data_IF_474418571690
#
_entry.id   IF_474418571690
#
_cell.length_a   1.000
_cell.length_b   1.000
_cell.length_c   1.000
_cell.angle_alpha   90.00
_cell.angle_beta   90.00
_cell.angle_gamma   90.00
#
_symmetry.space_group_name_H-M   'P 1'
#
loop_
_entity.id
_entity.type
_entity.pdbx_description
1 polymer ?
#
# COMPACT_ATOMS: atom_id res chain seq x y z
N UNK A 1 -8.65 -16.44 -22.87
CA UNK A 1 -9.63 -15.51 -22.63
C UNK A 1 -9.91 -16.58 -21.22
N UNK A 2 -10.39 -15.31 -20.23
CA UNK A 2 -11.39 -15.75 -19.34
C UNK A 2 -12.63 -15.11 -19.28
N UNK A 3 -13.94 -15.74 -19.17
CA UNK A 3 -15.17 -15.37 -18.93
C UNK A 3 -15.73 -15.46 -17.51
N UNK A 4 -15.78 -13.72 -16.33
CA UNK A 4 -15.99 -13.75 -15.46
C UNK A 4 -17.20 -12.69 -15.23
N UNK A 5 -18.22 -12.93 -14.20
CA UNK A 5 -18.71 -12.25 -13.29
C UNK A 5 -18.40 -11.43 -12.39
N UNK A 6 -17.96 -10.28 -12.16
CA UNK A 6 -17.65 -9.71 -10.43
C UNK A 6 -18.71 -8.66 -9.87
N UNK A 7 -19.13 -9.26 -8.74
CA UNK A 7 -19.46 -8.34 -7.66
C UNK A 7 -18.83 -7.72 -6.40
N UNK A 8 -18.76 -6.81 -6.45
CA UNK A 8 -18.21 -6.16 -4.92
C UNK A 8 -19.01 -4.80 -4.47
N UNK A 9 -19.29 -5.36 -3.00
CA UNK A 9 -19.50 -4.52 -2.02
C UNK A 9 -18.22 -3.61 -1.17
N UNK A 10 -18.34 -2.25 -1.34
CA UNK A 10 -17.34 -1.63 -0.32
C UNK A 10 -18.24 -0.43 0.53
N UNK A 11 -18.13 -0.90 1.77
CA UNK A 11 -18.42 0.50 2.83
C UNK A 11 -17.80 1.33 3.26
N UNK A 12 -17.87 2.51 3.39
CA UNK A 12 -16.79 3.56 3.88
C UNK A 12 -17.23 4.71 4.78
N UNK A 13 -16.53 4.62 5.90
CA UNK A 13 -17.27 5.78 7.16
C UNK A 13 -15.43 6.66 6.81
N UNK A 14 -16.17 8.09 6.66
CA UNK A 14 -15.28 9.31 6.62
C UNK A 14 -15.20 10.38 6.87
N UNK A 15 -14.31 10.46 8.25
CA UNK A 15 -14.35 11.59 9.21
C UNK A 15 -13.50 12.57 8.95
N UNK A 16 -12.44 12.46 7.79
CA UNK A 16 -11.43 13.38 7.49
C UNK A 16 -11.83 14.82 7.49
N UNK A 17 -11.09 15.59 8.03
CA UNK A 17 -11.41 17.28 7.80
C UNK A 17 -11.14 18.21 6.29
N UNK A 18 -10.40 17.05 5.23
CA UNK A 18 -10.23 17.69 3.93
C UNK A 18 -9.98 16.41 2.94
N UNK A 19 -10.15 16.32 1.75
CA UNK A 19 -9.98 15.75 0.58
C UNK A 19 -8.30 16.17 0.13
N UNK A 20 -7.87 17.15 0.41
CA UNK A 20 -6.69 18.17 -0.46
C UNK A 20 -6.03 17.78 0.34
N UNK A 21 -5.42 18.57 2.12
CA UNK A 21 -4.37 17.87 2.74
C UNK A 21 -5.47 17.40 4.20
N UNK A 22 -5.18 16.31 3.96
CA UNK A 22 -6.25 15.56 5.49
C UNK A 22 -5.09 16.09 6.72
N UNK A 23 -5.41 16.45 7.76
CA UNK A 23 -5.36 16.68 8.91
C UNK A 23 -5.24 16.25 10.15
N UNK A 24 -6.89 15.94 10.52
CA UNK A 24 -7.82 15.15 11.30
C UNK A 24 -8.84 14.32 10.75
N UNK A 25 -8.99 13.12 11.50
CA UNK A 25 -9.98 12.82 11.43
C UNK A 25 -9.20 10.95 10.73
N UNK A 26 -10.22 10.55 10.55
CA UNK A 26 -9.68 9.00 10.35
C UNK A 26 -10.84 8.27 8.72
N UNK A 27 -10.47 7.62 7.93
CA UNK A 27 -10.90 6.82 7.05
C UNK A 27 -10.86 5.41 7.04
N UNK A 28 -12.08 4.19 7.44
CA UNK A 28 -12.10 3.24 7.21
C UNK A 28 -12.97 2.83 5.73
N UNK A 29 -12.66 1.79 5.02
CA UNK A 29 -12.86 1.24 3.72
C UNK A 29 -13.43 -0.43 4.68
N UNK A 30 -14.32 -0.90 4.30
CA UNK A 30 -14.69 -2.44 4.06
C UNK A 30 -14.82 -3.12 2.78
N UNK A 31 -14.04 -3.75 2.32
CA UNK A 31 -14.57 -4.45 1.04
C UNK A 31 -14.63 -5.74 0.97
N UNK A 32 -15.44 -6.14 0.15
CA UNK A 32 -15.86 -7.80 -0.35
C UNK A 32 -16.01 -7.65 -1.97
N UNK A 33 -15.20 -8.80 -2.25
CA UNK A 33 -15.87 -9.11 -3.80
C UNK A 33 -15.69 -10.36 -4.46
N UNK A 34 -17.01 -10.90 -5.18
CA UNK A 34 -17.08 -12.83 -5.34
C UNK A 34 -16.86 -12.31 -7.05
N UNK A 35 -15.86 -13.14 -7.77
CA UNK A 35 -16.09 -13.39 -9.05
C UNK A 35 -16.34 -14.88 -9.17
N UNK A 36 -17.35 -14.87 -10.52
CA UNK A 36 -18.03 -16.55 -10.78
C UNK A 36 -17.67 -16.46 -12.55
N UNK A 37 -17.09 -17.75 -12.65
CA UNK A 37 -16.89 -18.26 -14.34
C UNK A 37 -15.80 -19.31 -14.17
N UNK A 38 -14.82 -18.99 -15.32
CA UNK A 38 -13.69 -19.95 -15.19
C UNK A 38 -12.75 -19.82 -13.71
N UNK A 39 -13.18 -19.21 -13.15
CA UNK A 39 -12.20 -19.32 -12.11
C UNK A 39 -13.35 -18.56 -11.17
N UNK A 40 -13.57 -19.14 -10.00
CA UNK A 40 -14.68 -19.03 -8.39
C UNK A 40 -13.88 -17.92 -7.48
N UNK A 41 -13.99 -16.89 -7.34
CA UNK A 41 -12.72 -16.35 -6.29
C UNK A 41 -13.76 -15.58 -5.49
N UNK A 42 -13.20 -15.60 -4.29
CA UNK A 42 -13.92 -14.44 -2.86
C UNK A 42 -12.57 -13.48 -2.46
N UNK A 43 -12.98 -12.42 -2.54
CA UNK A 43 -12.20 -11.55 -1.80
C UNK A 43 -12.21 -10.67 -0.27
N UNK A 44 -11.54 -10.27 0.70
CA UNK A 44 -11.93 -9.60 1.64
C UNK A 44 -10.91 -8.12 1.55
N UNK A 45 -11.09 -7.13 1.56
CA UNK A 45 -10.66 -5.83 2.50
C UNK A 45 -10.86 -4.74 3.26
N UNK A 46 -9.97 -4.73 4.00
CA UNK A 46 -9.72 -3.70 5.24
C UNK A 46 -9.09 -3.00 4.68
N UNK A 47 -9.74 -1.67 4.72
CA UNK A 47 -8.22 -0.34 4.68
C UNK A 47 -8.47 1.13 6.03
N UNK A 48 -7.87 1.47 6.75
CA UNK A 48 -7.94 2.27 7.20
C UNK A 48 -6.81 3.35 7.48
N UNK A 49 -7.27 4.69 7.55
CA UNK A 49 -6.46 6.07 7.62
C UNK A 49 -6.61 6.66 8.77
N UNK A 50 -5.88 6.76 9.75
CA UNK A 50 -5.93 7.95 10.81
C UNK A 50 -4.47 9.31 11.26
N UNK A 51 -4.95 10.52 11.10
CA UNK A 51 -4.34 11.56 10.79
C UNK A 51 -4.57 12.46 12.26
N UNK A 52 -3.32 13.12 13.13
CA UNK A 52 -3.26 13.97 13.79
C UNK A 52 -2.50 14.93 13.59
N UNK A 53 -3.05 15.72 13.79
CA UNK A 53 -2.78 17.45 14.08
C UNK A 53 -2.02 17.21 15.08
N UNK A 54 -0.31 17.84 14.48
CA UNK A 54 0.55 18.24 16.13
C UNK A 54 0.99 19.31 16.03
N UNK A 55 1.40 20.29 16.68
CA UNK A 55 2.25 21.40 17.11
C UNK A 55 3.24 21.75 15.80
N UNK A 56 2.42 23.37 15.34
CA UNK A 56 3.45 23.86 14.10
C UNK A 56 3.17 23.29 12.65
N UNK A 57 1.83 22.97 12.52
CA UNK A 57 0.89 22.21 11.44
C UNK A 57 1.97 20.59 10.95
N UNK A 58 2.51 19.71 12.24
CA UNK A 58 2.50 19.13 11.72
C UNK A 58 1.98 17.92 12.04
N UNK A 59 1.95 16.79 11.09
CA UNK A 59 0.70 15.74 10.91
C UNK A 59 1.38 14.31 11.18
N UNK A 60 0.93 13.72 11.92
CA UNK A 60 1.61 12.32 12.06
C UNK A 60 0.09 11.76 11.61
N UNK A 61 0.33 10.71 10.44
CA UNK A 61 -0.54 10.02 10.10
C UNK A 61 -0.23 8.07 10.07
N UNK A 62 -1.22 7.14 10.22
CA UNK A 62 -0.83 5.80 10.04
C UNK A 62 -1.75 5.36 9.11
N UNK A 63 -1.30 4.67 8.16
CA UNK A 63 -2.38 4.02 7.32
C UNK A 63 -2.09 2.40 7.02
N UNK A 64 -2.95 1.66 6.71
CA UNK A 64 -2.61 0.11 6.81
C UNK A 64 -3.60 -0.44 5.79
N UNK A 65 -3.51 -1.57 5.08
CA UNK A 65 -4.54 -2.07 4.34
C UNK A 65 -4.36 -3.65 4.42
N UNK A 66 -5.16 -4.42 4.42
CA UNK A 66 -5.45 -5.96 4.33
C UNK A 66 -6.30 -6.26 3.36
N UNK A 67 -5.43 -7.19 2.73
CA UNK A 67 -6.42 -8.19 1.44
C UNK A 67 -5.91 -9.16 1.17
N UNK A 68 -7.65 -10.33 1.69
CA UNK A 68 -7.02 -11.62 1.53
C UNK A 68 -8.18 -12.24 0.39
N UNK A 69 -7.63 -12.69 -1.01
CA UNK A 69 -8.35 -13.22 -1.87
C UNK A 69 -8.44 -14.98 -1.50
N UNK A 70 -9.33 -15.50 -1.69
CA UNK A 70 -9.39 -17.43 -1.62
C UNK A 70 -10.18 -17.05 -2.88
N UNK A 71 -10.44 -19.20 -3.09
CA UNK A 71 -11.28 -19.31 -4.15
C UNK A 71 -11.09 -21.24 -4.25
N UNK A 72 -11.16 -21.54 -6.00
CA UNK A 72 -10.93 -22.68 -6.19
C UNK A 72 -9.15 -22.57 -6.26
N UNK A 73 -8.28 -24.25 -6.16
CA UNK A 73 -7.11 -24.24 -5.84
C UNK A 73 -6.34 -23.46 -6.17
N UNK A 74 -6.38 -23.30 -7.36
CA UNK A 74 -5.64 -21.80 -8.11
C UNK A 74 -6.07 -20.37 -8.75
N UNK A 75 -5.75 -19.70 -7.19
CA UNK A 75 -6.10 -18.44 -7.88
C UNK A 75 -5.56 -18.08 -8.66
N UNK A 76 -5.76 -17.19 -9.66
CA UNK A 76 -5.09 -16.47 -11.38
C UNK A 76 -3.88 -15.63 -10.55
N UNK A 77 -2.80 -15.30 -11.40
CA UNK A 77 -2.06 -14.09 -10.99
C UNK A 77 -2.74 -12.70 -10.84
N UNK A 78 -3.33 -12.48 -11.59
CA UNK A 78 -4.44 -11.08 -11.42
C UNK A 78 -5.06 -10.99 -10.54
N UNK A 79 -5.39 -12.34 -9.62
CA UNK A 79 -6.23 -12.04 -8.48
C UNK A 79 -5.42 -12.08 -7.35
N UNK A 80 -3.97 -12.54 -7.52
CA UNK A 80 -3.21 -12.30 -5.66
C UNK A 80 -2.98 -10.81 -6.01
N UNK A 81 -2.59 -10.23 -4.77
CA UNK A 81 -1.58 -9.44 -4.14
C UNK A 81 -0.46 -9.06 -4.31
N UNK A 82 0.09 -7.99 -4.71
CA UNK A 82 1.59 -7.67 -4.69
C UNK A 82 1.98 -6.72 -3.47
N UNK A 83 2.98 -6.44 -3.39
CA UNK A 83 3.78 -5.49 -2.39
C UNK A 83 4.58 -5.12 -3.31
N UNK A 84 4.98 -3.66 -2.75
CA UNK A 84 6.44 -3.10 -3.65
C UNK A 84 5.93 -1.58 -4.23
N UNK A 85 6.48 -0.67 -4.30
CA UNK A 85 6.80 0.58 -5.01
C UNK A 85 5.78 1.42 -4.21
N UNK A 86 5.49 3.14 -4.96
CA UNK A 86 4.76 3.82 -4.24
C UNK A 86 3.56 3.81 -3.31
N UNK A 87 3.13 2.77 -3.27
CA UNK A 87 1.66 2.33 -3.18
C UNK A 87 1.82 1.53 -1.72
N UNK A 88 2.62 1.59 -1.69
CA UNK A 88 3.16 0.46 -0.63
C UNK A 88 4.01 0.28 0.30
N UNK A 89 5.41 -0.67 0.06
CA UNK A 89 6.29 -0.46 0.35
C UNK A 89 7.29 0.17 -0.68
N UNK A 90 7.55 1.50 -0.06
CA UNK A 90 8.07 2.74 -1.02
C UNK A 90 9.83 2.13 -1.28
N UNK A 91 10.66 1.46 -0.32
CA UNK A 91 11.69 0.86 -0.67
C UNK A 91 12.14 0.00 -1.27
N UNK A 92 10.95 -0.63 -2.12
CA UNK A 92 11.08 -1.93 -3.01
C UNK A 92 10.65 -1.17 -4.16
N UNK A 93 11.06 -1.75 -5.51
CA UNK A 93 10.24 -1.52 -7.00
C UNK A 93 8.72 -2.17 -7.11
N UNK A 94 7.64 -1.82 -8.35
CA UNK A 94 6.58 -2.59 -7.97
C UNK A 94 6.47 -3.81 -8.09
N UNK A 95 5.82 -4.20 -7.19
CA UNK A 95 5.89 -6.15 -7.12
C UNK A 95 6.97 -6.91 -6.69
N UNK A 96 8.37 -6.20 -6.40
CA UNK A 96 9.39 -6.24 -5.66
C UNK A 96 9.11 -7.18 -4.12
N UNK A 97 8.40 -6.42 -3.69
CA UNK A 97 8.47 -7.16 -2.03
C UNK A 97 7.96 -8.17 -1.70
N UNK A 98 8.59 -9.30 -2.00
CA UNK A 98 7.63 -10.46 -1.92
C UNK A 98 9.72 -11.63 -1.15
N UNK A 99 9.04 -12.54 -0.87
CA UNK A 99 10.20 -13.66 -0.26
C UNK A 99 10.31 -14.25 -1.41
N UNK A 100 11.65 -15.11 -1.32
CA UNK A 100 11.82 -15.75 -2.48
C UNK A 100 11.52 -17.30 -2.64
N UNK A 101 10.48 -18.12 -1.37
CA UNK A 101 9.19 -18.59 -1.51
C UNK A 101 8.14 -17.81 -2.40
N UNK A 102 7.99 -16.64 -2.74
CA UNK A 102 7.01 -16.01 -3.60
C UNK A 102 7.44 -15.90 -5.25
N UNK A 103 8.26 -16.37 -5.26
CA UNK A 103 8.77 -16.36 -6.76
C UNK A 103 9.18 -17.20 -7.31
N UNK A 104 8.93 -17.28 -8.89
CA UNK A 104 9.25 -18.62 -9.91
C UNK A 104 11.11 -18.34 -10.07
N UNK A 105 11.25 -19.46 -10.43
CA UNK A 105 12.85 -20.02 -10.83
C UNK A 105 13.57 -18.89 -11.64
N UNK A 106 12.75 -17.65 -12.20
CA UNK A 106 13.87 -16.83 -13.01
C UNK A 106 13.82 -15.73 -12.14
N UNK A 107 12.69 -15.69 -10.82
CA UNK A 107 12.91 -14.38 -9.86
C UNK A 107 11.64 -13.74 -10.39
N UNK A 108 10.59 -13.62 -10.81
CA UNK A 108 9.14 -13.30 -11.00
C UNK A 108 8.58 -13.50 -9.67
N UNK A 109 7.96 -12.26 -9.57
CA UNK A 109 7.21 -12.47 -8.49
C UNK A 109 5.82 -13.59 -8.63
N UNK A 110 5.38 -14.08 -7.80
CA UNK A 110 4.24 -14.74 -8.32
C UNK A 110 2.56 -14.20 -7.28
N UNK A 111 3.03 -13.02 -6.42
CA UNK A 111 1.85 -12.74 -5.59
C UNK A 111 1.69 -13.52 -4.53
N UNK A 112 0.83 -12.90 -3.61
CA UNK A 112 0.68 -14.01 -2.56
C UNK A 112 -1.52 -13.57 -2.57
N UNK A 113 -2.09 -14.52 -2.11
CA UNK A 113 -3.09 -14.72 -1.70
C UNK A 113 -3.68 -13.57 -0.52
N UNK A 114 -2.79 -13.43 0.78
CA UNK A 114 -3.09 -12.47 1.71
C UNK A 114 -2.07 -11.48 1.62
N UNK A 115 -2.05 -9.98 1.62
CA UNK A 115 -1.47 -9.16 1.75
C UNK A 115 -1.62 -8.22 2.95
N UNK A 116 -0.61 -7.90 3.60
CA UNK A 116 -1.08 -6.17 4.75
C UNK A 116 -0.06 -5.52 4.74
N UNK A 117 -0.57 -4.63 5.21
CA UNK A 117 1.24 -3.19 5.02
C UNK A 117 0.61 -1.93 5.95
N UNK A 118 1.54 -1.43 6.16
CA UNK A 118 1.10 -0.11 6.94
C UNK A 118 1.95 1.02 6.55
N UNK A 119 1.76 1.90 6.78
CA UNK A 119 2.81 3.12 6.92
C UNK A 119 2.35 4.16 7.77
N UNK A 120 3.73 4.29 8.27
CA UNK A 120 3.42 5.24 9.82
C UNK A 120 4.65 6.47 8.51
N UNK A 121 3.78 7.99 8.66
CA UNK A 121 4.78 9.03 8.40
C UNK A 121 4.39 10.41 9.21
N UNK A 122 5.29 11.21 9.51
CA UNK A 122 5.77 12.06 9.83
C UNK A 122 5.72 13.26 9.36
N UNK A 123 4.79 14.26 9.09
CA UNK A 123 4.83 15.36 7.76
C UNK A 123 5.12 16.52 8.70
N UNK A 124 5.73 17.78 7.74
CA UNK A 124 6.06 19.20 8.60
C UNK A 124 5.93 19.61 7.25
N UNK A 125 5.39 21.48 7.45
CA UNK A 125 5.37 22.68 6.25
C UNK A 125 6.96 22.43 6.14
N UNK A 126 7.34 22.95 4.83
CA UNK A 126 8.57 23.16 4.32
C UNK A 126 8.60 24.82 3.77
N UNK A 127 9.39 25.93 4.51
CA UNK A 127 9.39 27.30 3.67
C UNK A 127 7.96 28.07 4.16
N UNK A 128 7.69 27.95 5.79
CA UNK A 128 6.41 28.16 6.02
C UNK A 128 5.22 28.08 5.02
N UNK A 129 4.70 27.31 4.03
CA UNK A 129 4.02 26.86 3.06
C UNK A 129 3.43 25.62 3.53
N UNK A 130 2.46 25.92 3.43
CA UNK A 130 0.65 25.18 4.26
C UNK A 130 1.22 23.86 3.22
N UNK A 131 1.45 24.21 1.78
CA UNK A 131 0.95 23.18 0.76
C UNK A 131 2.25 22.57 -0.05
N UNK A 132 3.76 22.88 1.09
CA UNK A 132 4.42 22.61 0.63
C UNK A 132 5.41 21.57 1.81
N UNK A 133 5.49 20.45 1.97
CA UNK A 133 5.86 19.87 2.62
C UNK A 133 6.57 18.93 2.69
N UNK A 134 8.06 18.73 4.02
CA UNK A 134 8.59 17.60 3.71
C UNK A 134 7.98 16.05 4.58
N UNK A 135 8.47 14.95 4.43
CA UNK A 135 8.18 14.21 5.60
C UNK A 135 8.78 13.18 5.18
N UNK A 136 8.74 12.36 6.75
CA UNK A 136 9.58 10.83 6.78
C UNK A 136 8.87 9.44 7.47
N UNK A 137 9.05 8.42 6.49
CA UNK A 137 7.93 7.39 6.92
C UNK A 137 8.72 6.22 7.30
N UNK A 138 7.98 5.61 7.92
CA UNK A 138 8.58 3.83 7.39
C UNK A 138 7.31 3.09 7.17
N UNK A 139 7.34 2.01 6.12
CA UNK A 139 6.60 1.12 5.83
C UNK A 139 6.95 -0.34 5.95
N UNK A 140 5.80 -0.94 6.56
CA UNK A 140 6.05 -2.46 6.79
C UNK A 140 4.50 -3.33 6.26
N UNK A 141 5.19 -4.46 5.89
CA UNK A 141 3.75 -5.34 5.06
C UNK A 141 4.81 -6.72 5.60
N UNK A 142 3.42 -7.74 5.28
CA UNK A 142 3.50 -8.95 4.97
C UNK A 142 3.18 -9.66 3.64
N UNK A 143 3.14 -10.53 3.17
CA UNK A 143 2.86 -11.44 1.90
C UNK A 143 2.86 -12.96 2.03
N UNK A 144 1.64 -13.44 2.01
CA UNK A 144 1.34 -14.50 1.91
C UNK A 144 1.25 -15.60 0.64
N UNK A 145 1.28 -16.48 0.66
CA UNK A 145 0.56 -17.87 -0.42
C UNK A 145 -0.33 -18.07 0.45
N UNK A 146 -1.08 -18.64 1.33
CA UNK A 146 -2.33 -18.56 1.86
C UNK A 146 -2.89 -17.79 1.93
N UNK A 147 -4.74 -18.37 2.08
CA UNK A 147 -5.51 -17.13 2.27
C UNK A 147 -5.95 -17.34 3.81
N UNK A 148 -6.27 -15.84 3.89
CA UNK A 148 -6.04 -15.90 5.54
C UNK A 148 -4.90 -15.93 6.91
N UNK A 149 -3.88 -15.93 6.17
CA UNK A 149 -2.56 -15.91 6.60
C UNK A 149 -1.71 -14.80 6.45
N UNK A 150 -1.39 -14.54 8.01
CA UNK A 150 -0.57 -13.42 9.16
C UNK A 150 0.76 -14.29 8.71
N UNK A 151 1.19 -15.48 8.34
CA UNK A 151 2.43 -15.83 8.60
C UNK A 151 3.70 -15.57 7.61
N UNK A 152 3.58 -14.73 6.86
CA UNK A 152 3.90 -14.26 5.36
C UNK A 152 5.77 -13.26 6.38
N UNK A 153 6.52 -13.52 5.37
CA UNK A 153 7.88 -12.56 5.63
C UNK A 153 7.51 -11.24 5.97
N UNK A 154 8.24 -10.91 6.63
CA UNK A 154 7.94 -9.46 6.85
C UNK A 154 8.73 -8.81 6.53
N UNK A 155 8.45 -8.07 5.38
CA UNK A 155 9.33 -6.75 4.83
C UNK A 155 9.06 -5.02 5.36
N UNK A 156 9.79 -4.39 5.63
CA UNK A 156 9.93 -3.21 5.95
C UNK A 156 10.83 -2.30 5.04
N UNK A 157 10.69 -0.94 4.75
CA UNK A 157 11.41 0.43 4.49
C UNK A 157 11.21 1.58 5.39
N UNK A 158 12.48 2.26 5.29
CA UNK A 158 11.92 3.97 5.74
C UNK A 158 12.26 4.52 4.39
N UNK A 159 12.09 6.17 4.21
CA UNK A 159 12.48 7.06 3.67
C UNK A 159 11.98 8.27 4.01
N UNK A 160 11.92 9.34 3.22
CA UNK A 160 12.00 10.92 3.19
C UNK A 160 11.34 11.42 1.90
N UNK A 161 10.69 11.98 2.04
CA UNK A 161 10.23 12.84 0.94
C UNK A 161 9.69 14.07 0.86
N UNK A 162 8.87 14.32 -0.37
CA UNK A 162 8.25 15.64 -0.59
C UNK A 162 7.16 15.59 -0.83
N UNK A 163 6.28 16.49 -0.81
CA UNK A 163 4.69 16.96 -1.10
C UNK A 163 4.13 18.12 -1.58
N UNK A 164 3.79 18.45 -2.54
CA UNK A 164 3.28 19.47 -3.52
C UNK A 164 1.86 19.14 -3.56
N UNK A 165 1.28 19.99 -2.68
CA UNK A 165 -0.01 19.95 -2.84
C UNK A 165 -0.86 20.93 -3.71
N UNK A 166 -1.03 20.70 -5.53
CA UNK A 166 -2.13 21.61 -5.91
C UNK A 166 -3.36 21.32 -6.11
N UNK A 167 -3.99 21.98 -7.13
CA UNK A 167 -5.58 21.68 -6.88
C UNK A 167 -5.58 20.12 -7.96
N UNK A 168 -4.80 19.77 -8.69
CA UNK A 168 -5.47 19.05 -9.21
C UNK A 168 -4.83 17.56 -8.24
N UNK A 169 -4.09 17.58 -7.33
CA UNK A 169 -4.14 16.72 -6.73
C UNK A 169 -2.35 16.87 -5.95
N UNK A 170 -2.14 16.22 -5.36
CA UNK A 170 -0.71 16.34 -4.84
C UNK A 170 0.01 15.82 -5.53
N UNK A 171 1.34 16.15 -5.63
CA UNK A 171 2.78 15.51 -6.06
C UNK A 171 3.33 15.09 -4.93
N UNK A 172 3.95 14.03 -4.97
CA UNK A 172 4.75 13.10 -4.52
C UNK A 172 6.09 12.71 -4.60
N UNK A 173 7.24 13.31 -4.20
CA UNK A 173 8.56 12.54 -4.42
C UNK A 173 9.04 12.22 -3.27
N UNK A 174 9.84 10.83 -3.36
CA UNK A 174 9.53 9.72 -2.27
C UNK A 174 11.26 9.13 -2.45
N UNK A 175 11.93 9.19 -1.50
CA UNK A 175 13.34 8.35 -1.60
C UNK A 175 13.31 7.35 -0.81
N UNK A 176 13.20 5.98 -0.65
CA UNK A 176 13.92 5.06 0.39
C UNK A 176 14.31 4.14 -0.22
N UNK A 177 14.68 3.47 1.57
CA UNK A 177 15.75 2.45 1.36
C UNK A 177 14.63 1.15 1.76
N UNK A 178 15.18 -0.28 1.70
CA UNK A 178 14.38 -1.03 2.12
C UNK A 178 15.48 -2.05 3.37
N UNK A 179 14.74 -2.70 4.20
CA UNK A 179 15.44 -3.02 5.26
C UNK A 179 15.57 -4.24 4.93
N UNK A 180 14.93 -5.31 4.40
CA UNK A 180 15.15 -7.11 4.52
C UNK A 180 15.71 -6.70 2.60
N UNK A 181 17.02 -7.63 2.21
CA UNK A 181 17.60 -7.62 1.11
C UNK A 181 17.17 -9.17 0.55
N UNK A 182 17.43 -9.94 -0.05
CA UNK A 182 17.71 -11.22 -0.50
C UNK A 182 18.29 -11.11 -2.17
N UNK A 183 18.48 -12.23 -2.76
CA UNK A 183 19.29 -11.93 -3.99
C UNK A 183 18.26 -11.65 -4.96
N UNK A 184 17.32 -11.45 -4.66
CA UNK A 184 15.90 -10.45 -5.82
C UNK A 184 15.92 -8.87 -5.85
N UNK A 185 16.53 -8.97 -4.19
CA UNK A 185 16.16 -7.10 -4.08
C UNK A 185 17.21 -6.56 -3.42
N UNK A 186 18.02 -5.68 -4.35
CA UNK A 186 19.22 -5.29 -4.03
C UNK A 186 18.96 -4.14 -2.62
N UNK A 187 19.97 -4.10 -2.03
CA UNK A 187 20.47 -3.04 -0.80
C UNK A 187 21.05 -1.32 -1.79
N UNK A 188 19.59 -0.91 -2.06
CA UNK A 188 19.73 0.33 -2.72
C UNK A 188 18.92 1.12 -2.81
N UNK A 189 19.07 2.12 -3.04
CA UNK A 189 17.63 3.88 -3.04
C UNK A 189 17.07 3.26 -4.05
N UNK A 190 15.60 3.41 -3.59
CA UNK A 190 14.95 3.58 -4.67
C UNK A 190 13.79 5.00 -4.69
N UNK A 191 13.81 5.45 -5.98
CA UNK A 191 13.30 6.71 -6.79
C UNK A 191 11.94 6.51 -6.65
N UNK A 192 10.77 7.06 -5.92
CA UNK A 192 9.05 7.03 -6.13
C UNK A 192 8.67 8.10 -6.66
N UNK A 193 7.68 8.24 -7.39
CA UNK A 193 6.94 9.74 -8.36
C UNK A 193 5.73 9.34 -7.80
N UNK A 194 5.22 10.04 -7.48
CA UNK A 194 3.72 9.69 -7.56
C UNK A 194 2.56 11.25 -7.94
N UNK A 195 1.54 11.03 -8.28
CA UNK A 195 0.51 12.44 -8.56
C UNK A 195 -0.59 11.98 -8.50
N UNK A 196 -1.69 13.08 -7.75
CA UNK A 196 -3.05 12.85 -8.01
C UNK A 196 -3.12 12.23 -6.46
N UNK A 197 -5.09 12.43 -6.17
CA UNK A 197 -5.14 11.89 -4.81
C UNK A 197 -4.89 9.77 -4.98
N UNK A 198 -4.52 9.97 -3.73
CA UNK A 198 -4.11 8.38 -3.51
C UNK A 198 -5.03 8.27 -2.50
N UNK A 199 -6.67 7.73 -2.32
CA UNK A 199 -6.75 7.29 -1.16
C UNK A 199 -6.27 5.92 -0.74
N UNK A 200 -5.54 6.21 0.37
CA UNK A 200 -4.79 5.00 1.06
C UNK A 200 -5.79 4.69 2.46
#
# INVERSE_FOLDING_TARGET
>A
EYDRALFAVNYVINTTDSQYLTRRGHRISLGTDVSFGDVDTYGVQISGSKYFLLPFDTIFSINGQYRSVDGDDNVPIFEREFLGGARSLRGYEYREASSPALRDEQGEPLGGRTAAYFTAEYSFPLLNLKKFRGHVFYDGGILSNDSWDFGGDYLSDYGIGLDLYLPMGPIRLDVAWPMQTNEWVEDKMRFQFNMGYQFR
#
